data_IF_216765784512
#
_entry.id   IF_216765784512
#
_cell.length_a   1.000
_cell.length_b   1.000
_cell.length_c   1.000
_cell.angle_alpha   90.00
_cell.angle_beta   90.00
_cell.angle_gamma   90.00
#
_symmetry.space_group_name_H-M   'P 1'
#
loop_
_entity.id
_entity.type
_entity.pdbx_description
1 polymer ?
#
# COMPACT_ATOMS: atom_id res chain seq x y z
N UNK A 1 -0.40 0.45 1.65
CA UNK A 1 0.38 -0.25 1.17
C UNK A 1 -0.23 -2.18 0.76
N UNK A 2 -0.20 -2.48 1.96
CA UNK A 2 -1.08 -3.87 2.09
C UNK A 2 -2.69 -4.05 1.71
N UNK A 3 -3.29 -3.61 1.52
CA UNK A 3 -4.12 -3.36 0.79
C UNK A 3 -4.43 -3.30 -0.40
N UNK A 4 -2.86 -3.00 -1.55
CA UNK A 4 -2.66 -2.79 -2.87
C UNK A 4 -2.32 -4.36 -3.23
N UNK A 5 -1.44 -4.76 -2.59
CA UNK A 5 -0.33 -5.71 -2.40
C UNK A 5 -1.93 -7.30 -2.56
N UNK A 6 -2.81 -6.91 -1.58
CA UNK A 6 -3.39 -8.12 -1.42
C UNK A 6 -4.40 -8.07 -2.82
N UNK A 7 -4.86 -7.20 -2.82
CA UNK A 7 -5.98 -6.74 -4.35
C UNK A 7 -5.35 -7.15 -5.22
N UNK A 8 -3.55 -7.35 -5.62
CA UNK A 8 -2.92 -7.84 -6.89
C UNK A 8 -2.86 -9.05 -6.74
N UNK A 9 -3.09 -9.48 -5.53
CA UNK A 9 -2.87 -11.00 -5.33
C UNK A 9 -3.79 -12.06 -5.63
N UNK A 10 -5.18 -11.32 -5.24
CA UNK A 10 -6.50 -11.67 -5.96
C UNK A 10 -6.40 -11.96 -7.36
N UNK A 11 -5.96 -10.15 -7.88
CA UNK A 11 -6.15 -10.27 -9.63
C UNK A 11 -5.43 -11.50 -10.30
N UNK A 12 -4.27 -11.62 -9.85
CA UNK A 12 -3.58 -12.96 -10.03
C UNK A 12 -3.75 -14.10 -10.05
N UNK A 13 -4.63 -14.65 -8.78
CA UNK A 13 -5.09 -15.97 -9.03
C UNK A 13 -6.64 -16.08 -9.23
N UNK A 14 -7.01 -14.78 -9.67
CA UNK A 14 -8.35 -14.82 -10.95
C UNK A 14 -8.12 -14.89 -12.57
N UNK A 15 -9.52 -14.85 -13.21
CA UNK A 15 -8.94 -15.53 -14.25
C UNK A 15 -9.55 -14.40 -15.82
N UNK A 16 -9.46 -13.36 -14.89
CA UNK A 16 -9.61 -12.05 -15.32
C UNK A 16 -8.83 -11.07 -16.54
N UNK A 17 -8.59 -11.21 -17.63
CA UNK A 17 -8.01 -10.56 -18.62
C UNK A 17 -7.56 -9.35 -18.13
N UNK A 18 -8.75 -8.48 -17.69
CA UNK A 18 -8.04 -7.06 -17.77
C UNK A 18 -9.06 -6.52 -16.51
N UNK A 19 -8.22 -5.90 -15.29
CA UNK A 19 -8.64 -5.75 -14.28
C UNK A 19 -8.36 -4.25 -13.82
N UNK A 20 -9.20 -3.15 -13.94
CA UNK A 20 -9.04 -1.79 -13.34
C UNK A 20 -9.08 -1.68 -12.21
N UNK A 21 -8.18 -1.39 -10.96
CA UNK A 21 -8.41 -0.83 -9.87
C UNK A 21 -8.30 0.57 -9.33
N UNK A 22 -9.45 0.81 -8.76
CA UNK A 22 -9.66 2.10 -8.13
C UNK A 22 -9.03 2.22 -6.70
N UNK A 23 -8.24 2.92 -6.53
CA UNK A 23 -7.98 3.18 -5.54
C UNK A 23 -7.62 4.96 -4.68
N UNK A 24 -7.98 4.88 -3.83
CA UNK A 24 -7.43 5.74 -2.32
C UNK A 24 -5.98 5.47 -2.44
N UNK A 25 -5.22 5.81 -2.90
CA UNK A 25 -3.91 5.38 -2.78
C UNK A 25 -3.50 6.98 -2.66
N UNK A 26 -2.76 7.50 -1.65
CA UNK A 26 -2.17 8.91 -1.70
C UNK A 26 -0.79 8.72 -2.69
N UNK A 27 -0.78 9.36 -4.01
CA UNK A 27 0.24 9.29 -5.19
C UNK A 27 1.59 8.91 -4.40
N UNK A 28 2.04 9.30 -3.69
CA UNK A 28 3.61 8.49 -2.71
C UNK A 28 3.32 7.04 -3.31
N UNK A 29 2.28 5.82 -3.00
CA UNK A 29 2.23 4.58 -3.05
C UNK A 29 2.64 4.32 -4.27
N UNK A 30 1.93 5.00 -5.87
CA UNK A 30 1.78 4.58 -7.17
C UNK A 30 3.27 5.15 -7.58
N UNK A 31 3.88 6.46 -6.81
CA UNK A 31 5.08 6.42 -7.01
C UNK A 31 6.11 5.80 -6.50
N UNK A 32 5.97 5.30 -5.36
CA UNK A 32 7.19 4.36 -4.93
C UNK A 32 6.63 2.68 -6.00
N UNK A 33 5.60 2.54 -6.28
CA UNK A 33 5.60 1.12 -7.46
C UNK A 33 6.01 1.37 -8.07
N UNK A 34 5.91 2.81 -8.95
CA UNK A 34 7.11 3.15 -10.10
C UNK A 34 8.74 3.57 -9.84
N UNK A 35 8.74 3.78 -8.51
CA UNK A 35 10.11 4.25 -9.01
C UNK A 35 11.19 3.04 -8.45
N UNK A 36 12.36 2.65 -8.97
CA UNK A 36 12.49 1.33 -9.24
C UNK A 36 14.10 1.30 -7.60
N UNK A 37 13.76 2.36 -6.78
CA UNK A 37 14.83 2.42 -5.85
C UNK A 37 14.64 2.26 -4.65
N UNK A 38 13.27 1.21 -4.40
CA UNK A 38 12.44 0.92 -3.05
C UNK A 38 12.43 -0.63 -2.56
N UNK A 39 13.30 -0.91 -1.33
CA UNK A 39 13.88 -2.15 -0.75
C UNK A 39 12.65 -2.98 -0.11
N UNK A 40 11.71 -2.22 0.18
CA UNK A 40 10.53 -2.43 0.83
C UNK A 40 9.93 -4.08 0.23
N UNK A 41 9.68 -5.06 1.72
CA UNK A 41 9.26 -6.32 0.58
C UNK A 41 8.05 -6.41 -0.13
N UNK A 42 7.03 -5.63 0.70
CA UNK A 42 5.73 -5.83 -0.04
C UNK A 42 5.52 -4.65 -1.46
N UNK A 43 6.73 -3.87 -1.44
CA UNK A 43 6.62 -3.31 -2.71
C UNK A 43 7.15 -4.37 -3.73
N UNK A 44 8.36 -4.90 -3.88
CA UNK A 44 9.09 -6.08 -4.42
C UNK A 44 8.06 -7.17 -4.81
N UNK A 45 7.10 -7.46 -4.25
CA UNK A 45 6.55 -8.55 -3.97
C UNK A 45 5.18 -8.21 -4.84
N UNK A 46 4.46 -6.81 -5.05
CA UNK A 46 3.45 -6.50 -5.78
C UNK A 46 4.15 -6.51 -7.55
N UNK A 47 5.19 -5.84 -7.13
CA UNK A 47 6.00 -5.52 -8.43
C UNK A 47 5.66 -7.09 -9.47
N UNK A 48 6.58 -8.24 -8.69
CA UNK A 48 6.26 -9.69 -8.87
C UNK A 48 5.11 -9.96 -10.24
N UNK A 49 4.22 -9.77 -9.13
CA UNK A 49 2.81 -9.97 -8.89
C UNK A 49 2.41 -9.39 -10.42
N UNK A 50 2.42 -8.17 -10.43
CA UNK A 50 2.19 -7.46 -11.63
C UNK A 50 2.48 -7.57 -13.03
N UNK A 51 4.16 -7.96 -12.99
CA UNK A 51 4.98 -8.69 -14.01
C UNK A 51 4.11 -9.82 -14.07
N UNK A 52 4.45 -10.70 -13.51
CA UNK A 52 3.55 -11.94 -14.09
C UNK A 52 2.42 -11.97 -14.29
N UNK A 53 1.44 -10.97 -14.04
CA UNK A 53 0.23 -10.78 -14.87
C UNK A 53 -0.02 -9.93 -16.12
N UNK A 54 1.11 -9.41 -16.09
CA UNK A 54 1.91 -8.87 -17.63
C UNK A 54 2.20 -9.85 -18.58
N UNK A 55 3.32 -11.10 -17.91
CA UNK A 55 3.72 -11.75 -18.90
C UNK A 55 2.57 -13.08 -19.69
N UNK A 56 1.52 -13.11 -18.81
CA UNK A 56 0.08 -14.07 -18.79
C UNK A 56 -0.49 -12.87 -19.67
N UNK A 57 -0.12 -12.11 -20.28
CA UNK A 57 -0.79 -11.43 -21.57
C UNK A 57 -1.88 -10.47 -20.53
N UNK A 58 -1.94 -10.34 -19.72
CA UNK A 58 -3.33 -10.02 -18.80
C UNK A 58 -3.04 -8.76 -18.49
N UNK A 59 -4.14 -7.71 -18.50
CA UNK A 59 -3.92 -5.96 -18.37
C UNK A 59 -3.92 -5.29 -16.49
N UNK A 60 -3.47 -4.74 -16.08
CA UNK A 60 -3.82 -4.19 -14.81
C UNK A 60 -4.01 -2.51 -15.02
N UNK A 61 -4.45 -1.94 -14.89
CA UNK A 61 -4.92 -0.07 -15.01
C UNK A 61 -5.05 -0.05 -13.31
N UNK A 62 -4.32 0.89 -12.77
CA UNK A 62 -4.29 1.35 -11.41
C UNK A 62 -4.48 3.27 -11.73
N UNK A 63 -6.14 3.06 -10.99
CA UNK A 63 -6.12 4.47 -11.25
C UNK A 63 -6.38 5.32 -9.77
N UNK A 64 -5.50 6.15 -9.48
CA UNK A 64 -5.16 6.83 -8.14
C UNK A 64 -6.90 8.05 -8.39
N UNK A 65 -7.93 8.29 -7.14
CA UNK A 65 -8.36 8.86 -7.06
C UNK A 65 -8.32 9.09 -6.01
N UNK A 66 -9.02 10.67 -6.04
CA UNK A 66 -8.81 11.52 -4.84
C UNK A 66 -10.13 11.08 -3.76
N UNK A 67 -9.54 11.21 -2.60
CA UNK A 67 -10.51 10.58 -1.34
C UNK A 67 -11.86 11.36 -1.51
N UNK A 68 -13.01 10.60 -0.90
CA UNK A 68 -14.12 11.60 -0.73
C UNK A 68 -14.89 12.39 -2.05
N UNK A 69 -14.61 11.94 -2.81
CA UNK A 69 -14.88 12.34 -4.35
C UNK A 69 -16.40 11.77 -4.50
N UNK A 70 -16.79 11.19 -3.96
CA UNK A 70 -18.32 10.62 -4.26
C UNK A 70 -18.58 9.14 -4.82
N UNK A 71 -17.07 8.32 -5.11
CA UNK A 71 -16.99 7.51 -5.54
C UNK A 71 -17.40 5.95 -4.71
N UNK A 72 -19.01 5.37 -4.85
CA UNK A 72 -19.42 4.96 -4.14
C UNK A 72 -18.79 3.43 -3.34
N UNK A 73 -18.12 3.02 -4.66
CA UNK A 73 -17.09 2.10 -4.28
C UNK A 73 -16.05 2.42 -3.67
N UNK A 74 -15.46 2.98 -3.87
CA UNK A 74 -14.10 3.47 -2.65
C UNK A 74 -14.47 3.82 -1.66
N UNK A 75 -15.55 4.71 -1.43
CA UNK A 75 -16.20 5.03 0.09
C UNK A 75 -16.64 3.59 0.60
N UNK A 76 -17.50 2.96 0.22
CA UNK A 76 -17.78 1.78 0.88
C UNK A 76 -16.20 0.62 1.17
N UNK A 77 -14.95 0.67 0.25
CA UNK A 77 -14.41 0.26 0.99
C UNK A 77 -13.24 0.72 2.30
N UNK A 78 -13.41 2.47 2.24
CA UNK A 78 -12.72 2.91 3.03
C UNK A 78 -13.38 3.09 4.79
N UNK A 79 -14.85 3.02 4.34
CA UNK A 79 -15.61 2.66 5.58
C UNK A 79 -15.38 1.26 6.33
N UNK A 80 -15.31 0.13 5.28
CA UNK A 80 -14.80 -1.03 6.05
C UNK A 80 -13.49 -1.13 6.44
N UNK A 81 -12.97 -0.71 5.91
CA UNK A 81 -11.50 -0.39 6.14
C UNK A 81 -10.97 0.00 7.49
N UNK A 82 -11.97 1.05 8.04
CA UNK A 82 -12.17 1.86 9.02
C UNK A 82 -12.69 1.28 10.11
N UNK A 83 -13.79 0.66 9.73
CA UNK A 83 -14.12 -0.45 10.91
C UNK A 83 -13.24 -1.74 11.17
N UNK A 84 -12.72 -2.44 10.48
CA UNK A 84 -12.13 -3.43 10.85
C UNK A 84 -10.87 -2.44 11.29
N UNK A 85 -10.05 -1.89 11.06
CA UNK A 85 -9.25 -1.41 11.86
C UNK A 85 -9.73 -0.43 13.77
N UNK A 86 -11.22 -0.49 14.00
CA UNK A 86 -11.48 0.28 14.91
C UNK A 86 -11.86 -1.68 15.58
N UNK A 87 -11.99 -2.09 15.30
CA UNK A 87 -12.35 -3.57 15.69
C UNK A 87 -11.46 -4.81 16.09
N UNK A 88 -10.19 -4.64 15.00
CA UNK A 88 -8.94 -5.23 15.43
C UNK A 88 -7.98 -4.37 15.74
N UNK A 89 -7.61 -4.64 17.22
CA UNK A 89 -6.25 -4.14 17.73
C UNK A 89 -5.12 -5.13 16.89
N UNK A 90 -5.14 -4.77 15.58
CA UNK A 90 -3.79 -5.18 14.68
C UNK A 90 -2.41 -4.69 15.18
N UNK A 91 -1.40 -5.20 15.51
CA UNK A 91 -0.08 -4.88 16.01
C UNK A 91 -0.09 -3.65 14.69
N UNK A 92 0.71 -2.54 15.23
CA UNK A 92 0.69 -1.58 14.07
C UNK A 92 2.25 -2.25 13.39
N UNK A 93 2.20 -2.61 12.22
CA UNK A 93 3.05 -3.00 11.16
C UNK A 93 3.86 -1.65 10.80
N UNK A 94 4.98 -1.57 11.72
CA UNK A 94 6.09 -0.45 11.94
C UNK A 94 7.18 -0.99 10.82
N UNK A 95 8.09 -0.18 10.05
CA UNK A 95 9.14 -0.42 10.05
C UNK A 95 10.17 -1.32 11.04
N UNK A 96 10.83 -2.26 10.61
CA UNK A 96 12.10 -3.01 11.90
C UNK A 96 12.73 -1.63 12.91
N UNK A 97 12.80 -0.24 12.41
CA UNK A 97 12.81 0.58 12.80
C UNK A 97 12.13 1.52 12.22
N UNK A 98 11.50 2.42 13.12
CA UNK A 98 10.46 3.51 12.60
C UNK A 98 11.35 4.69 12.53
N UNK A 99 10.99 5.16 11.66
CA UNK A 99 11.85 7.13 11.91
C UNK A 99 11.60 7.64 13.23
N UNK A 100 10.37 7.84 13.26
CA UNK A 100 10.04 8.28 14.38
C UNK A 100 10.67 8.22 16.04
N UNK A 101 10.82 6.57 16.07
CA UNK A 101 11.72 6.40 17.04
C UNK A 101 13.56 6.34 16.92
N UNK A 102 14.11 6.41 15.61
CA UNK A 102 15.51 7.16 15.56
C UNK A 102 15.40 8.74 15.65
N UNK A 103 14.37 9.61 15.71
CA UNK A 103 14.50 10.55 15.52
C UNK A 103 14.51 10.74 17.21
N UNK A 104 13.49 9.99 18.17
CA UNK A 104 13.46 10.21 19.18
C UNK A 104 14.73 10.11 19.94
N UNK A 105 15.04 9.13 19.52
CA UNK A 105 16.67 8.31 20.01
C UNK A 105 17.63 9.23 20.22
N UNK A 106 18.32 9.89 18.60
CA UNK A 106 18.89 11.11 18.18
C UNK A 106 18.55 12.22 19.10
N UNK A 107 17.39 12.86 19.45
CA UNK A 107 16.80 14.24 20.62
C UNK A 107 17.56 13.75 21.74
N UNK A 108 16.96 11.97 22.54
CA UNK A 108 17.04 11.88 24.02
C UNK A 108 18.66 11.91 24.15
N UNK A 109 19.83 11.74 23.04
CA UNK A 109 21.03 11.41 22.86
C UNK A 109 21.65 13.12 23.49
N UNK A 110 21.39 14.12 22.45
CA UNK A 110 21.85 15.37 22.13
C UNK A 110 21.31 15.70 23.55
N UNK A 111 20.50 15.60 23.84
CA UNK A 111 19.76 16.04 25.49
C UNK A 111 20.52 15.71 26.61
N UNK A 112 21.48 14.77 26.25
CA UNK A 112 22.24 14.51 27.79
C UNK A 112 23.08 14.38 27.47
N UNK A 113 23.48 15.25 26.50
CA UNK A 113 25.28 15.96 26.37
C UNK A 113 25.31 17.53 26.68
N UNK A 114 24.25 17.89 27.73
CA UNK A 114 23.70 18.88 28.17
C UNK A 114 23.71 18.75 29.52
#
# INVERSE_FOLDING_TARGET
MVTLQRAISRVKNGKNGLVNMFKDIIRSCLEVLISSRTYHSLVRKTRRDISEIITEGRAVHLFCVRAHTGISGNECANELARRAALTKKTIADYDCFPLSYAKKVIRSESLKEW
#
